data_IF_019793317816
#
_entry.id   IF_019793317816
#
_cell.length_a   1.000
_cell.length_b   1.000
_cell.length_c   1.000
_cell.angle_alpha   90.00
_cell.angle_beta   90.00
_cell.angle_gamma   90.00
#
_symmetry.space_group_name_H-M   'P 1'
#
loop_
_entity.id
_entity.type
_entity.pdbx_description
1 polymer ?
#
# COMPACT_ATOMS: atom_id res chain seq x y z
N UNK A 1 -26.56 13.83 -4.78
CA UNK A 1 -26.21 12.25 -4.60
C UNK A 1 -24.95 12.42 -3.83
N UNK A 2 -24.82 11.90 -2.46
CA UNK A 2 -23.36 11.75 -2.09
C UNK A 2 -22.95 10.52 -2.98
N UNK A 3 -21.48 10.55 -3.70
CA UNK A 3 -20.65 9.72 -3.56
C UNK A 3 -20.44 8.12 -3.15
N UNK A 4 -20.19 7.30 -3.07
CA UNK A 4 -20.12 6.17 -2.26
C UNK A 4 -19.13 6.03 -1.10
N UNK A 5 -18.02 7.20 -1.19
CA UNK A 5 -16.72 7.10 -0.77
C UNK A 5 -17.31 7.96 0.75
N UNK A 6 -17.87 9.37 0.04
CA UNK A 6 -18.89 9.99 1.64
C UNK A 6 -19.71 9.09 2.34
N UNK A 7 -20.51 8.09 1.56
CA UNK A 7 -21.26 7.57 2.39
C UNK A 7 -20.51 6.34 3.55
N UNK A 8 -19.31 5.54 2.93
CA UNK A 8 -18.70 4.61 3.58
C UNK A 8 -18.10 5.64 4.69
N UNK A 9 -17.99 6.99 4.60
CA UNK A 9 -17.14 7.61 5.51
C UNK A 9 -17.60 8.05 7.04
N UNK A 10 -19.39 8.39 6.46
CA UNK A 10 -20.47 8.51 7.22
C UNK A 10 -21.02 7.50 7.99
N UNK A 11 -20.40 6.51 7.71
CA UNK A 11 -20.82 4.90 8.31
C UNK A 11 -20.00 4.51 8.64
N UNK A 12 -18.83 4.92 8.82
CA UNK A 12 -17.61 4.76 9.70
C UNK A 12 -17.54 5.07 11.46
N UNK A 13 -18.90 4.61 12.01
CA UNK A 13 -19.22 5.12 13.53
C UNK A 13 -18.02 4.57 14.24
N UNK A 14 -17.50 3.50 13.72
CA UNK A 14 -16.01 2.93 14.93
C UNK A 14 -14.76 3.39 14.66
N UNK A 15 -14.73 4.31 14.01
CA UNK A 15 -13.92 5.65 13.83
C UNK A 15 -13.36 6.08 15.65
N UNK A 16 -12.07 6.56 15.77
CA UNK A 16 -11.60 6.91 16.73
C UNK A 16 -11.60 8.65 16.80
N UNK A 17 -11.65 9.11 17.38
CA UNK A 17 -11.52 10.76 17.50
C UNK A 17 -10.71 10.96 18.30
N UNK A 18 -9.62 11.94 17.57
CA UNK A 18 -8.44 12.75 17.77
C UNK A 18 -8.69 13.64 18.67
N UNK A 19 -8.01 13.53 19.98
CA UNK A 19 -8.03 14.69 21.29
C UNK A 19 -8.89 14.10 22.38
N UNK A 20 -9.96 12.92 21.86
CA UNK A 20 -10.65 11.98 22.50
C UNK A 20 -10.19 10.57 22.62
N UNK A 21 -9.88 9.54 21.58
CA UNK A 21 -9.76 8.61 21.81
C UNK A 21 -7.85 8.51 21.60
N UNK A 22 -7.21 9.13 20.86
CA UNK A 22 -5.83 8.80 20.13
C UNK A 22 -5.62 10.49 20.41
N UNK A 23 -4.25 10.91 20.28
CA UNK A 23 -3.43 12.18 19.80
C UNK A 23 -2.38 11.23 18.79
N UNK A 24 -1.93 12.49 18.02
CA UNK A 24 -0.56 12.39 17.28
C UNK A 24 0.39 13.39 17.33
N UNK A 25 1.55 13.38 17.97
CA UNK A 25 2.56 14.34 18.13
C UNK A 25 3.55 14.63 17.21
N UNK A 26 3.55 14.73 15.66
CA UNK A 26 4.73 14.58 14.57
C UNK A 26 6.46 15.24 15.55
N UNK A 27 6.36 15.95 16.50
CA UNK A 27 7.10 16.80 17.10
C UNK A 27 8.00 16.72 18.57
N UNK A 28 6.80 15.24 18.93
CA UNK A 28 7.25 14.39 20.26
C UNK A 28 8.56 12.99 19.99
N UNK A 29 9.01 12.74 21.45
CA UNK A 29 9.45 11.81 21.04
C UNK A 29 8.71 10.59 20.56
N UNK A 30 7.40 10.73 21.02
CA UNK A 30 6.36 9.40 20.68
C UNK A 30 5.49 10.40 19.62
N UNK A 31 4.95 9.44 18.41
CA UNK A 31 4.25 9.73 17.05
C UNK A 31 2.85 9.89 18.19
N UNK A 32 2.63 8.48 18.88
CA UNK A 32 1.25 8.76 19.13
C UNK A 32 1.62 8.79 20.99
N UNK A 33 0.94 10.11 21.36
CA UNK A 33 1.49 10.60 22.83
C UNK A 33 0.10 9.45 23.62
N UNK A 34 -0.81 9.21 23.02
CA UNK A 34 -1.86 7.72 23.74
C UNK A 34 -2.93 7.21 22.29
N UNK A 35 -2.89 6.52 23.09
CA UNK A 35 -4.31 5.80 22.03
C UNK A 35 -5.17 5.30 23.09
N UNK A 36 -6.60 4.75 23.15
CA UNK A 36 -7.43 4.52 24.21
C UNK A 36 -7.14 2.77 23.79
N UNK A 37 -6.32 2.23 24.20
CA UNK A 37 -6.64 1.17 24.61
C UNK A 37 -7.71 0.01 24.32
N UNK A 38 -8.12 0.50 25.29
CA UNK A 38 -9.91 -0.58 26.05
C UNK A 38 -10.56 -0.18 24.88
N UNK A 39 -11.18 0.92 24.04
CA UNK A 39 -11.49 1.29 22.94
C UNK A 39 -11.44 0.45 21.58
N UNK A 40 -9.98 -0.19 21.32
CA UNK A 40 -9.70 -0.81 20.44
C UNK A 40 -10.09 -2.51 20.70
N UNK A 41 -9.81 -2.30 22.03
CA UNK A 41 -10.49 -4.16 22.43
C UNK A 41 -11.74 -4.20 22.53
N UNK A 42 -12.43 -3.48 22.99
CA UNK A 42 -13.72 -3.30 22.90
C UNK A 42 -14.73 -3.18 21.46
N UNK A 43 -14.18 -3.02 20.38
CA UNK A 43 -14.73 -3.35 19.15
C UNK A 43 -14.50 -4.50 18.27
N UNK A 44 -14.92 -5.25 18.35
CA UNK A 44 -14.99 -6.57 17.77
C UNK A 44 -13.68 -6.80 16.51
N UNK A 45 -14.29 -5.36 15.33
CA UNK A 45 -13.21 -4.98 13.90
C UNK A 45 -11.90 -5.18 14.38
N UNK A 46 -11.78 -4.11 15.41
CA UNK A 46 -10.26 -3.76 15.89
C UNK A 46 -9.90 -5.01 16.59
N UNK A 47 -10.20 -5.77 17.83
CA UNK A 47 -9.35 -6.99 17.88
C UNK A 47 -9.25 -7.90 17.09
N UNK A 48 -10.18 -8.34 16.17
CA UNK A 48 -9.69 -9.35 15.11
C UNK A 48 -8.83 -8.47 14.64
N UNK A 49 -8.39 -7.27 13.86
CA UNK A 49 -7.71 -6.99 13.21
C UNK A 49 -6.09 -7.01 13.55
N UNK A 50 -6.01 -6.50 14.86
CA UNK A 50 -4.86 -6.47 15.86
C UNK A 50 -4.24 -7.98 15.90
N UNK A 51 -5.09 -8.80 16.21
CA UNK A 51 -4.69 -10.38 16.20
C UNK A 51 -4.03 -10.91 15.22
N UNK A 52 -4.63 -10.30 13.57
CA UNK A 52 -4.13 -10.55 12.59
C UNK A 52 -2.74 -10.49 12.43
N UNK A 53 -2.43 -8.79 12.49
CA UNK A 53 -1.21 -8.43 12.15
C UNK A 53 -0.22 -8.56 13.39
N UNK A 54 -0.05 -9.56 14.87
CA UNK A 54 0.42 -10.46 15.36
C UNK A 54 0.58 -11.48 15.00
N UNK A 55 0.37 -12.01 13.56
CA UNK A 55 0.81 -13.66 13.36
C UNK A 55 2.09 -13.45 12.30
N UNK A 56 1.96 -11.78 11.63
CA UNK A 56 3.02 -12.12 10.45
C UNK A 56 4.55 -11.41 10.81
N UNK A 57 5.19 -11.71 9.70
CA UNK A 57 6.93 -11.58 9.93
C UNK A 57 7.14 -10.97 8.90
N UNK A 58 7.87 -9.86 9.13
CA UNK A 58 8.50 -8.56 7.82
C UNK A 58 9.17 -8.79 6.99
N UNK A 59 9.78 -9.91 7.03
CA UNK A 59 11.13 -10.51 6.03
C UNK A 59 10.18 -11.40 5.09
N UNK A 60 10.04 -10.73 3.89
CA UNK A 60 9.28 -11.50 2.48
C UNK A 60 10.56 -12.49 1.68
N UNK A 61 12.15 -12.64 2.09
CA UNK A 61 12.70 -13.45 1.84
C UNK A 61 12.88 -14.75 2.44
N UNK A 62 12.04 -14.70 3.26
CA UNK A 62 11.49 -16.41 3.64
C UNK A 62 10.08 -16.73 2.89
N UNK A 63 9.95 -18.24 2.71
CA UNK A 63 8.45 -18.85 1.96
C UNK A 63 8.05 -18.50 3.13
N UNK A 64 6.58 -17.75 2.98
CA UNK A 64 5.34 -17.81 3.92
C UNK A 64 4.74 -19.12 3.92
N UNK A 65 4.60 -19.37 5.09
CA UNK A 65 3.64 -20.82 4.76
C UNK A 65 2.47 -20.80 5.72
N UNK A 66 1.93 -20.07 4.75
CA UNK A 66 -0.17 -19.47 5.50
C UNK A 66 -0.68 -21.05 6.32
N UNK A 67 -0.56 -20.91 7.70
CA UNK A 67 -0.94 -21.76 8.63
C UNK A 67 -2.81 -22.01 8.52
N UNK A 68 -3.80 -22.92 8.43
CA UNK A 68 -4.71 -23.20 9.34
C UNK A 68 -5.56 -22.02 10.13
N UNK A 69 -4.51 -21.71 10.77
CA UNK A 69 -4.58 -20.90 12.00
C UNK A 69 -4.88 -19.53 11.31
N UNK A 70 -4.04 -19.21 10.64
CA UNK A 70 -4.00 -17.59 9.64
C UNK A 70 -5.21 -17.73 9.45
N UNK A 71 -5.60 -18.42 8.47
CA UNK A 71 -6.75 -18.36 7.40
C UNK A 71 -8.12 -18.40 8.28
N UNK A 72 -7.98 -18.94 9.58
CA UNK A 72 -9.51 -19.13 10.33
C UNK A 72 -9.70 -17.72 10.95
N UNK A 73 -7.89 -17.06 11.46
CA UNK A 73 -8.18 -15.39 11.73
C UNK A 73 -8.67 -14.57 10.90
N UNK A 74 -8.35 -14.45 9.40
CA UNK A 74 -8.53 -13.65 8.43
C UNK A 74 -10.17 -13.97 8.18
N UNK A 75 -10.94 -15.24 7.86
CA UNK A 75 -12.20 -15.29 7.88
C UNK A 75 -12.74 -14.64 9.01
N UNK A 76 -12.36 -14.78 10.05
CA UNK A 76 -13.31 -14.26 11.53
C UNK A 76 -13.02 -12.68 11.66
N UNK A 77 -12.00 -12.34 11.17
CA UNK A 77 -12.01 -10.23 10.81
C UNK A 77 -13.00 -10.47 9.57
N UNK A 78 -12.65 -11.24 8.55
CA UNK A 78 -13.91 -10.59 7.16
C UNK A 78 -15.39 -10.76 7.70
N UNK A 79 -15.52 -12.04 8.82
CA UNK A 79 -17.34 -11.73 9.48
C UNK A 79 -17.26 -10.61 10.32
N UNK A 80 -16.22 -9.91 10.93
CA UNK A 80 -16.70 -8.85 11.75
C UNK A 80 -16.92 -7.64 10.93
N UNK A 81 -15.73 -7.74 10.13
CA UNK A 81 -16.07 -6.17 8.74
C UNK A 81 -17.66 -6.42 8.28
N UNK A 82 -18.06 -7.70 7.81
CA UNK A 82 -19.36 -7.87 6.74
C UNK A 82 -20.72 -7.82 7.93
N UNK A 83 -19.88 -7.43 9.08
CA UNK A 83 -21.18 -7.16 10.38
C UNK A 83 -21.77 -5.66 10.41
N UNK A 84 -20.60 -5.13 9.63
CA UNK A 84 -20.77 -3.41 9.67
C UNK A 84 -21.26 -2.40 8.66
N UNK A 85 -22.11 -1.53 8.94
CA UNK A 85 -22.76 -0.90 8.00
C UNK A 85 -21.88 -0.23 7.10
N UNK A 86 -20.66 0.04 7.15
CA UNK A 86 -19.56 0.28 5.87
C UNK A 86 -20.20 -0.85 4.89
N UNK A 87 -19.09 -1.71 5.65
CA UNK A 87 -19.10 -2.97 4.72
C UNK A 87 -20.43 -3.50 3.86
N UNK A 88 -21.43 -3.30 4.90
CA UNK A 88 -22.66 -3.89 3.71
C UNK A 88 -23.10 -2.84 2.66
N UNK A 89 -22.73 -1.65 3.12
CA UNK A 89 -22.51 -0.55 2.07
C UNK A 89 -22.12 -0.52 0.70
N UNK A 90 -20.77 -0.84 1.18
CA UNK A 90 -19.55 -1.36 -0.17
C UNK A 90 -20.32 -2.40 -0.67
N UNK A 91 -20.62 -3.54 -0.23
CA UNK A 91 -21.00 -4.47 -0.40
C UNK A 91 -22.63 -4.53 -1.61
N UNK A 92 -23.37 -3.54 -1.10
CA UNK A 92 -24.66 -2.97 -1.92
C UNK A 92 -24.07 -2.86 -3.35
N UNK A 93 -23.64 -1.93 -3.18
CA UNK A 93 -22.90 -0.74 -4.06
C UNK A 93 -22.02 -1.54 -5.10
N UNK A 94 -21.31 -2.55 -4.62
CA UNK A 94 -20.48 -3.54 -5.78
C UNK A 94 -21.07 -4.63 -6.68
N UNK A 95 -22.37 -4.93 -5.84
CA UNK A 95 -23.09 -5.86 -6.66
C UNK A 95 -24.06 -5.46 -7.30
N UNK A 96 -24.61 -3.83 -7.07
CA UNK A 96 -25.40 -3.06 -8.18
C UNK A 96 -24.89 -2.57 -9.05
N UNK A 97 -23.60 -2.60 -8.98
CA UNK A 97 -22.49 -2.18 -10.48
C UNK A 97 -22.25 -3.72 -11.13
N UNK A 98 -22.21 -4.93 -10.42
CA UNK A 98 -22.35 -6.30 -10.65
C UNK A 98 -20.75 -6.79 -10.62
N UNK A 99 -19.65 -5.65 -9.94
CA UNK A 99 -18.15 -6.46 -9.83
C UNK A 99 -18.62 -7.51 -8.47
N UNK A 100 -19.36 -7.58 -7.72
CA UNK A 100 -19.44 -8.57 -6.72
C UNK A 100 -20.75 -9.47 -6.57
N UNK A 101 -20.40 -10.81 -5.90
CA UNK A 101 -21.98 -11.40 -5.76
C UNK A 101 -22.49 -11.13 -5.27
N UNK A 102 -23.95 -10.92 -5.34
CA UNK A 102 -25.32 -10.27 -4.11
C UNK A 102 -24.88 -10.96 -2.62
N UNK A 103 -24.59 -12.28 -2.98
CA UNK A 103 -24.73 -13.15 -1.62
C UNK A 103 -23.66 -12.59 -0.48
N UNK A 104 -24.18 -12.63 0.62
CA UNK A 104 -22.74 -12.31 1.43
C UNK A 104 -22.07 -13.33 1.58
N UNK A 105 -21.98 -14.36 1.54
CA UNK A 105 -20.83 -15.85 1.65
C UNK A 105 -19.87 -15.43 -0.10
N UNK A 106 -20.35 -15.15 -1.07
CA UNK A 106 -19.70 -14.76 -2.38
C UNK A 106 -18.84 -13.19 -2.20
N UNK A 107 -19.54 -12.85 -1.16
CA UNK A 107 -18.81 -11.40 -1.36
C UNK A 107 -17.57 -11.77 -0.13
N UNK A 108 -17.68 -12.14 0.89
CA UNK A 108 -17.13 -12.54 1.33
C UNK A 108 -15.60 -13.64 0.79
N UNK A 109 -15.95 -14.26 -0.06
CA UNK A 109 -15.23 -14.93 -0.91
C UNK A 109 -14.15 -14.42 -1.86
N UNK A 110 -14.75 -13.71 -2.36
CA UNK A 110 -14.20 -12.54 -3.39
C UNK A 110 -12.93 -11.42 -1.90
N UNK A 111 -13.57 -11.28 -0.91
CA UNK A 111 -12.79 -10.24 -0.10
C UNK A 111 -11.85 -11.35 -0.01
N UNK A 112 -11.62 -12.62 0.85
CA UNK A 112 -10.81 -13.64 0.74
C UNK A 112 -9.85 -13.81 -0.10
N UNK A 113 -10.07 -14.08 -1.18
CA UNK A 113 -9.45 -14.58 -2.45
C UNK A 113 -8.89 -13.52 -2.91
N UNK A 114 -9.40 -12.27 -2.65
CA UNK A 114 -8.76 -10.59 -3.15
C UNK A 114 -7.12 -10.03 -1.80
N UNK A 115 -7.73 -10.58 -0.47
CA UNK A 115 -6.65 -9.83 0.29
C UNK A 115 -6.28 -11.05 0.79
N UNK A 116 -5.96 -12.04 0.79
CA UNK A 116 -5.63 -13.25 1.93
C UNK A 116 -5.26 -14.19 0.92
N UNK A 117 -5.25 -14.29 -0.17
CA UNK A 117 -4.19 -15.06 -1.07
C UNK A 117 -2.88 -14.95 -1.34
N UNK A 118 -1.70 -15.20 -0.96
CA UNK A 118 -0.60 -15.34 -1.09
C UNK A 118 -0.47 -15.07 -2.80
N UNK A 119 0.44 -14.34 -3.71
CA UNK A 119 0.55 -14.20 -5.05
C UNK A 119 2.29 -14.11 -5.40
N UNK A 120 3.13 -14.47 -6.15
CA UNK A 120 4.29 -14.01 -6.42
C UNK A 120 4.97 -12.40 -7.10
N UNK A 121 4.93 -11.86 -5.99
CA UNK A 121 5.93 -10.76 -6.46
C UNK A 121 6.72 -9.89 -6.95
N UNK A 122 7.67 -11.26 -7.12
CA UNK A 122 9.02 -11.30 -8.12
C UNK A 122 8.60 -11.74 -9.20
N UNK A 123 9.45 -11.16 -10.76
CA UNK A 123 9.42 -11.27 -12.15
C UNK A 123 9.95 -12.87 -12.71
N UNK A 124 11.26 -12.77 -10.91
CA UNK A 124 12.17 -13.82 -10.89
C UNK A 124 11.52 -15.59 -9.93
N UNK A 125 11.77 -16.64 -10.74
CA UNK A 125 11.54 -17.52 -10.02
C UNK A 125 12.76 -18.04 -8.83
N UNK A 126 13.83 -17.28 -9.10
CA UNK A 126 14.60 -17.62 -7.88
C UNK A 126 14.14 -17.42 -6.15
N UNK A 127 13.27 -16.31 -6.26
CA UNK A 127 12.84 -16.47 -4.72
C UNK A 127 11.37 -16.43 -4.45
N UNK A 128 10.97 -17.68 -4.12
CA UNK A 128 9.27 -17.71 -3.81
C UNK A 128 8.81 -16.96 -2.82
N UNK A 129 8.75 -15.64 -3.32
CA UNK A 129 8.36 -14.51 -2.14
C UNK A 129 6.48 -14.60 -2.71
N UNK A 130 6.25 -15.03 -2.25
CA UNK A 130 4.65 -14.93 -2.27
C UNK A 130 4.30 -13.77 -1.15
N UNK A 131 3.85 -12.68 -0.99
CA UNK A 131 2.77 -12.06 -0.43
C UNK A 131 1.39 -11.95 -0.50
N UNK A 132 0.45 -11.41 0.46
CA UNK A 132 -0.50 -11.41 0.18
C UNK A 132 -1.23 -9.75 0.04
N UNK A 133 -2.19 -9.01 -0.98
CA UNK A 133 -2.29 -8.05 -0.60
C UNK A 133 -2.92 -7.05 0.82
N UNK A 134 -3.06 -7.59 1.82
CA UNK A 134 -3.01 -7.67 3.26
C UNK A 134 -2.08 -7.28 4.11
N UNK A 135 -1.08 -8.24 3.17
CA UNK A 135 0.18 -8.40 4.09
C UNK A 135 0.83 -6.71 3.71
N UNK A 136 0.92 -7.11 2.33
CA UNK A 136 1.43 -6.01 1.83
C UNK A 136 0.75 -4.23 2.13
N UNK A 137 -0.26 -4.19 2.53
CA UNK A 137 -1.39 -3.01 2.61
C UNK A 137 -1.40 -2.63 4.02
N UNK A 138 -1.53 -3.59 4.99
CA UNK A 138 -2.06 -4.05 6.38
C UNK A 138 -0.91 -3.77 7.26
N UNK A 139 -0.33 -4.84 6.77
CA UNK A 139 1.01 -5.39 7.91
C UNK A 139 2.27 -4.80 8.07
N UNK A 140 2.76 -4.53 6.33
CA UNK A 140 3.66 -4.06 5.89
C UNK A 140 4.78 -5.18 6.20
N UNK A 141 5.77 -4.97 4.72
CA UNK A 141 6.55 -6.51 4.27
C UNK A 141 8.01 -5.23 4.47
N UNK A 142 9.23 -6.29 4.43
CA UNK A 142 10.72 -5.20 3.64
C UNK A 142 11.10 -6.29 3.22
N UNK A 143 11.84 -5.42 1.44
CA UNK A 143 12.11 -6.02 0.86
C UNK A 143 13.72 -5.51 0.20
N UNK A 144 14.93 -6.10 0.43
CA UNK A 144 15.81 -5.29 -0.08
C UNK A 144 16.25 -4.30 1.23
N UNK A 145 16.20 -4.32 2.45
CA UNK A 145 16.35 -3.58 3.44
C UNK A 145 15.54 -2.32 3.49
N UNK A 146 14.42 -2.30 2.35
CA UNK A 146 13.86 -1.59 2.95
C UNK A 146 12.03 -1.38 3.39
N UNK A 147 11.51 -0.94 3.70
CA UNK A 147 10.26 -0.85 3.92
C UNK A 147 9.07 -0.87 3.15
N UNK A 148 8.53 -1.85 2.31
CA UNK A 148 7.44 -1.92 1.41
C UNK A 148 5.96 -2.36 1.94
N UNK A 149 5.12 -1.43 1.06
CA UNK A 149 3.85 -1.68 2.10
C UNK A 149 3.84 -0.66 3.46
N UNK A 150 3.55 -1.22 4.44
CA UNK A 150 2.93 -0.39 5.50
C UNK A 150 2.06 0.73 5.69
N UNK A 151 0.99 0.51 5.37
CA UNK A 151 0.01 1.97 5.47
C UNK A 151 -0.93 1.93 5.83
N UNK A 152 -0.63 0.67 7.51
CA UNK A 152 -1.60 1.02 8.16
C UNK A 152 -1.33 1.76 9.64
N UNK A 153 -2.66 3.12 10.29
CA UNK A 153 -1.92 3.35 11.60
C UNK A 153 -1.89 2.37 12.78
N UNK A 154 -2.84 1.70 12.76
CA UNK A 154 -2.67 0.23 13.62
C UNK A 154 -1.55 -0.31 14.06
N UNK A 155 -1.01 -0.48 12.90
CA UNK A 155 0.15 -1.10 12.64
C UNK A 155 0.99 -0.41 12.57
N UNK A 156 1.21 0.86 12.54
CA UNK A 156 2.02 1.92 12.44
C UNK A 156 1.94 1.80 14.42
N UNK A 157 1.07 2.45 14.79
CA UNK A 157 0.79 2.76 16.51
C UNK A 157 1.48 1.00 17.12
N UNK A 158 0.90 -0.41 16.90
CA UNK A 158 1.12 -1.48 17.53
C UNK A 158 3.12 -1.49 17.35
N UNK A 159 3.74 -1.01 16.30
CA UNK A 159 4.86 -1.13 15.67
C UNK A 159 5.94 -0.19 16.99
N UNK A 160 5.23 1.24 17.18
CA UNK A 160 5.78 2.19 17.57
C UNK A 160 5.70 1.76 19.39
N UNK A 161 4.58 0.88 20.10
CA UNK A 161 4.68 0.47 21.33
C UNK A 161 5.63 -0.37 21.57
N UNK A 162 6.12 -1.31 20.40
CA UNK A 162 7.09 -2.55 20.71
C UNK A 162 8.16 -1.59 20.44
N UNK A 163 8.64 -0.77 19.88
CA UNK A 163 9.87 -0.25 19.83
C UNK A 163 10.27 0.04 18.96
N UNK A 164 9.43 -0.87 17.62
CA UNK A 164 10.48 -0.83 16.31
C UNK A 164 10.13 -0.29 15.35
N UNK A 165 9.12 0.93 15.53
CA UNK A 165 9.31 2.68 14.93
C UNK A 165 10.11 3.56 15.26
N UNK A 166 10.68 3.82 14.55
CA UNK A 166 11.81 5.20 15.17
C UNK A 166 11.47 6.75 13.80
N UNK A 167 10.19 7.15 14.06
CA UNK A 167 9.71 8.39 13.43
C UNK A 167 10.60 9.60 13.47
N UNK A 168 10.84 9.97 11.93
CA UNK A 168 11.86 11.08 11.89
C UNK A 168 11.67 12.58 12.13
N UNK A 169 10.01 12.45 12.64
CA UNK A 169 9.57 13.89 12.97
C UNK A 169 9.55 14.59 11.69
N UNK A 170 8.61 16.16 11.92
CA UNK A 170 7.80 17.12 10.58
C UNK A 170 8.62 17.90 10.59
N UNK A 171 8.87 18.54 9.05
CA UNK A 171 9.35 19.65 8.94
C UNK A 171 8.06 21.42 9.15
N UNK A 172 6.99 20.71 9.41
CA UNK A 172 6.32 21.64 9.34
C UNK A 172 5.15 21.12 10.80
N UNK A 173 5.65 22.11 12.17
CA UNK A 173 4.58 21.69 13.40
C UNK A 173 3.24 21.90 13.10
N UNK A 174 2.67 22.08 12.31
CA UNK A 174 0.95 23.11 11.95
C UNK A 174 0.43 21.34 11.14
N UNK A 175 0.28 20.22 11.81
CA UNK A 175 -0.32 19.40 11.58
C UNK A 175 -1.73 19.67 12.14
N UNK A 176 -2.54 20.26 11.44
CA UNK A 176 -4.14 20.53 11.60
C UNK A 176 -4.73 18.98 11.65
N UNK A 177 -6.15 19.00 12.28
CA UNK A 177 -7.31 18.22 12.09
C UNK A 177 -7.70 17.13 10.76
N UNK A 178 -6.60 17.20 10.31
CA UNK A 178 -6.58 16.46 9.12
C UNK A 178 -6.27 14.43 9.14
N UNK A 179 -7.22 14.20 8.16
CA UNK A 179 -7.27 12.73 8.17
C UNK A 179 -6.08 11.68 7.82
N UNK A 180 -5.43 12.20 7.01
CA UNK A 180 -3.74 11.83 6.31
C UNK A 180 -2.62 12.43 7.17
N UNK A 181 -1.71 11.43 7.41
CA UNK A 181 -0.43 11.54 7.96
C UNK A 181 0.44 10.86 7.49
N UNK A 182 1.74 12.06 7.28
CA UNK A 182 2.39 11.87 6.33
C UNK A 182 4.00 11.89 7.10
N UNK A 183 4.55 10.33 7.00
CA UNK A 183 5.84 10.93 7.84
C UNK A 183 7.04 9.90 7.33
N UNK A 184 8.27 10.33 7.42
CA UNK A 184 9.49 9.38 7.21
C UNK A 184 9.85 8.62 8.59
N UNK A 185 9.65 6.98 8.56
CA UNK A 185 10.16 6.31 9.37
C UNK A 185 11.33 5.32 9.45
N UNK A 186 11.32 4.69 10.49
CA UNK A 186 12.21 3.60 10.21
C UNK A 186 11.76 2.42 11.06
N UNK A 187 11.38 1.54 10.20
CA UNK A 187 10.92 0.10 11.23
C UNK A 187 11.64 -0.91 11.43
N UNK A 188 12.07 -1.81 12.91
CA UNK A 188 13.32 -2.17 12.51
C UNK A 188 14.41 -2.16 11.54
N UNK A 189 15.05 -0.68 11.93
CA UNK A 189 16.27 -0.28 11.65
C UNK A 189 15.84 -0.36 10.25
N UNK A 190 15.07 -0.68 9.29
CA UNK A 190 14.68 -0.28 7.70
C UNK A 190 14.06 1.06 7.83
N UNK A 191 14.39 1.61 6.54
CA UNK A 191 13.75 3.04 5.92
C UNK A 191 12.81 3.04 5.20
N UNK A 192 11.50 3.82 5.46
CA UNK A 192 10.91 4.28 4.32
C UNK A 192 10.71 5.96 4.64
N UNK A 193 10.63 6.57 3.42
CA UNK A 193 10.97 7.99 3.34
C UNK A 193 9.10 8.64 2.33
N UNK A 194 8.09 9.10 3.08
CA UNK A 194 7.31 10.29 2.46
C UNK A 194 5.95 8.93 2.55
N UNK A 195 5.89 7.77 3.44
CA UNK A 195 4.56 7.09 3.72
C UNK A 195 3.35 8.29 4.28
N UNK A 196 2.36 7.46 3.84
CA UNK A 196 1.21 7.90 3.88
C UNK A 196 0.22 7.41 4.34
N UNK A 197 -0.83 7.97 5.61
CA UNK A 197 -1.74 6.65 6.03
C UNK A 197 -2.88 7.77 6.46
N UNK A 198 -4.03 6.98 6.97
CA UNK A 198 -5.09 7.34 7.60
C UNK A 198 -4.68 6.73 9.04
N UNK A 199 -5.31 7.60 9.79
CA UNK A 199 -5.31 8.18 10.82
C UNK A 199 -6.52 8.19 11.87
N UNK A 200 -6.78 7.02 12.33
CA UNK A 200 -8.33 6.96 13.49
C UNK A 200 -9.69 5.86 12.65
N UNK A 201 -9.29 6.08 11.45
CA UNK A 201 -10.02 5.23 10.68
C UNK A 201 -10.04 3.82 11.39
N UNK A 202 -11.36 3.40 10.70
CA UNK A 202 -11.70 1.71 11.24
C UNK A 202 -10.83 0.58 10.28
N UNK A 203 -10.34 -0.18 10.82
CA UNK A 203 -10.16 -1.83 9.35
C UNK A 203 -10.90 -1.74 8.68
N UNK A 204 -12.33 -1.87 8.83
CA UNK A 204 -13.57 -2.30 8.12
C UNK A 204 -14.22 -1.00 7.12
N UNK A 205 -13.21 0.24 7.35
CA UNK A 205 -13.11 1.40 6.57
C UNK A 205 -12.37 1.49 5.55
N UNK A 206 -11.02 1.25 5.69
CA UNK A 206 -10.29 1.14 4.82
C UNK A 206 -9.92 -0.10 4.24
N UNK A 207 -10.67 -1.31 4.38
CA UNK A 207 -10.62 -2.14 3.82
C UNK A 207 -11.89 -2.52 2.55
N UNK A 208 -12.97 -1.45 3.11
CA UNK A 208 -14.22 -1.49 2.18
C UNK A 208 -13.99 -0.09 1.33
N UNK A 209 -12.93 1.12 1.49
CA UNK A 209 -12.85 1.78 0.89
C UNK A 209 -11.76 1.33 -0.71
N UNK A 210 -10.59 0.68 0.04
CA UNK A 210 -9.54 0.45 -0.89
C UNK A 210 -10.23 -1.01 -1.99
N UNK A 211 -10.94 -1.99 -1.39
CA UNK A 211 -11.90 -2.56 -2.35
C UNK A 211 -12.52 -2.32 -2.83
N UNK A 212 -13.54 -1.08 -3.00
CA UNK A 212 -14.65 -0.04 -3.97
C UNK A 212 -13.57 0.32 -4.74
N UNK A 213 -12.10 1.04 -4.14
CA UNK A 213 -11.54 1.66 -5.44
C UNK A 213 -11.21 1.02 -6.26
N UNK A 214 -10.35 -0.27 -5.65
CA UNK A 214 -9.82 -1.20 -6.67
C UNK A 214 -10.63 -1.84 -7.54
N UNK A 215 -12.17 -2.20 -7.42
CA UNK A 215 -12.90 -2.88 -8.37
C UNK A 215 -13.73 -1.97 -9.14
N UNK A 216 -14.10 -0.75 -8.67
CA UNK A 216 -14.96 0.24 -9.57
C UNK A 216 -14.66 1.50 -9.42
N UNK A 217 -13.32 1.84 -8.94
CA UNK A 217 -12.78 3.26 -9.31
C UNK A 217 -12.44 3.31 -10.55
N UNK A 218 -11.68 4.54 -10.75
CA UNK A 218 -11.28 5.13 -12.08
C UNK A 218 -9.71 4.42 -12.28
N UNK A 219 -9.06 3.38 -11.65
CA UNK A 219 -7.69 2.98 -12.15
C UNK A 219 -7.07 3.11 -11.21
N UNK A 220 -5.60 3.39 -11.44
CA UNK A 220 -4.55 2.89 -10.08
C UNK A 220 -4.62 4.40 -8.82
N UNK A 221 -5.63 5.25 -9.39
CA UNK A 221 -5.77 6.89 -8.39
C UNK A 221 -7.56 6.64 -8.79
N UNK A 222 -7.92 6.80 -7.73
CA UNK A 222 -9.18 7.41 -7.09
C UNK A 222 -9.71 8.35 -6.62
N UNK A 223 -9.83 9.39 -7.00
CA UNK A 223 -10.07 11.08 -5.97
C UNK A 223 -11.49 10.41 -5.52
N UNK A 224 -11.23 11.52 -4.61
CA UNK A 224 -12.51 10.66 -2.69
C UNK A 224 -12.57 11.99 -2.38
N UNK A 225 -13.86 12.59 -2.19
CA UNK A 225 -14.17 13.60 -0.77
C UNK A 225 -14.73 12.44 0.28
N UNK A 226 -13.56 12.85 1.81
CA UNK A 226 -13.18 12.39 2.93
C UNK A 226 -13.62 13.00 4.14
N UNK A 227 -14.56 13.30 4.46
CA UNK A 227 -15.02 14.09 5.70
C UNK A 227 -15.08 15.32 5.15
N UNK A 228 -15.71 15.34 4.29
CA UNK A 228 -15.47 17.25 3.40
C UNK A 228 -13.49 17.45 3.28
N UNK A 229 -12.59 16.66 3.16
CA UNK A 229 -11.25 16.88 2.39
C UNK A 229 -11.15 15.87 1.20
N UNK A 230 -10.62 16.75 0.32
CA UNK A 230 -10.21 15.59 -0.89
C UNK A 230 -9.01 14.93 -1.04
N UNK A 231 -8.69 13.61 -0.95
CA UNK A 231 -7.76 12.53 -0.93
C UNK A 231 -7.50 11.87 -1.90
N UNK A 232 -6.78 11.68 -2.62
CA UNK A 232 -6.27 10.65 -3.52
C UNK A 232 -6.19 9.24 -2.63
N UNK A 233 -6.72 8.11 -3.36
CA UNK A 233 -6.59 6.78 -3.26
C UNK A 233 -5.53 5.89 -4.24
N UNK A 234 -4.51 5.77 -3.76
CA UNK A 234 -3.55 4.39 -4.92
C UNK A 234 -3.76 3.38 -4.42
N UNK A 235 -4.54 2.56 -5.63
CA UNK A 235 -4.53 1.01 -5.76
C UNK A 235 -3.84 0.59 -6.95
N UNK A 236 -2.60 0.07 -6.72
CA UNK A 236 -2.17 -0.32 -7.51
C UNK A 236 -2.34 -1.64 -8.51
N UNK A 237 -2.21 -2.05 -8.69
CA UNK A 237 -2.12 -3.92 -9.66
C UNK A 237 -1.10 -4.19 -9.81
N UNK A 238 -0.91 -5.58 -9.07
CA UNK A 238 0.19 -6.62 -9.77
C UNK A 238 -0.68 -7.93 -10.23
N UNK A 239 0.04 -8.26 -11.02
CA UNK A 239 -0.43 -9.70 -12.10
C UNK A 239 -2.22 -10.04 -11.73
N UNK A 240 -3.08 -8.61 -12.18
CA UNK A 240 -4.33 -8.26 -11.43
C UNK A 240 -4.95 -8.40 -10.22
N UNK A 241 -4.11 -8.43 -9.21
CA UNK A 241 -4.37 -8.49 -7.47
C UNK A 241 -4.34 -6.70 -7.42
N UNK A 242 -4.88 -6.92 -5.87
CA UNK A 242 -3.65 -5.76 -5.07
C UNK A 242 -2.37 -5.96 -4.85
N UNK A 243 -1.85 -4.70 -5.56
CA UNK A 243 -0.26 -4.76 -5.12
C UNK A 243 0.05 -4.00 -4.55
N UNK A 244 -0.61 -2.57 -4.46
CA UNK A 244 -0.47 -1.77 -3.02
C UNK A 244 -1.91 -0.56 -3.04
N UNK A 245 -2.07 -0.37 -1.94
CA UNK A 245 -3.11 0.01 -1.36
C UNK A 245 -2.78 1.48 0.02
N UNK A 246 -3.12 3.15 -0.78
CA UNK A 246 -2.78 3.76 0.57
C UNK A 246 -3.13 5.15 -0.12
N UNK A 247 -3.82 5.86 0.67
CA UNK A 247 -4.13 7.57 0.77
C UNK A 247 -2.78 8.14 0.56
N UNK A 248 -2.58 9.20 -0.58
CA UNK A 248 -2.12 9.91 -1.10
C UNK A 248 -2.28 11.77 -0.31
N UNK A 249 -1.84 12.48 0.07
CA UNK A 249 -2.19 13.75 0.75
C UNK A 249 -1.95 14.32 -0.85
N UNK A 250 -2.99 15.05 -1.67
CA UNK A 250 -2.54 15.97 -2.73
C UNK A 250 -1.63 17.26 -2.19
N UNK A 251 -0.02 17.02 -2.29
CA UNK A 251 0.94 18.63 -2.54
C UNK A 251 0.34 18.92 -3.62
N UNK A 252 -0.29 20.38 -4.09
CA UNK A 252 0.08 21.13 -5.14
C UNK A 252 1.92 20.91 -6.15
N UNK A 253 1.71 19.91 -6.82
CA UNK A 253 1.90 20.01 -7.95
C UNK A 253 2.24 18.64 -8.68
N UNK A 254 1.76 19.01 -9.95
CA UNK A 254 2.26 18.06 -11.32
C UNK A 254 1.55 16.34 -11.17
N UNK A 255 0.59 17.02 -12.59
CA UNK A 255 0.15 15.79 -13.04
C UNK A 255 0.75 14.14 -13.52
N UNK A 256 -0.04 13.21 -13.20
CA UNK A 256 -0.21 11.87 -13.40
C UNK A 256 -1.29 11.88 -14.47
N UNK A 257 -1.06 11.28 -15.61
CA UNK A 257 -2.19 10.45 -16.40
C UNK A 257 -1.39 8.83 -16.68
N UNK A 258 -2.52 7.92 -17.07
CA UNK A 258 -2.22 6.96 -17.45
C UNK A 258 -2.43 5.52 -16.39
N UNK A 259 -1.99 4.30 -16.65
CA UNK A 259 -2.99 3.71 -17.32
C UNK A 259 -2.66 2.03 -17.73
N UNK A 260 -3.42 0.63 -17.89
CA UNK A 260 -3.55 -0.11 -17.23
C UNK A 260 -2.92 -1.21 -18.59
N UNK A 261 -2.07 -2.19 -18.36
CA UNK A 261 -1.45 -2.94 -19.41
C UNK A 261 -0.88 -4.25 -18.19
N UNK A 262 -1.65 -5.47 -19.19
CA UNK A 262 -1.30 -6.89 -18.96
C UNK A 262 0.04 -7.13 -19.25
N UNK A 263 0.40 -8.42 -18.39
CA UNK A 263 2.13 -8.71 -18.37
C UNK A 263 1.68 -10.10 -18.73
N UNK A 264 2.26 -10.74 -20.20
CA UNK A 264 2.62 -12.17 -20.93
C UNK A 264 4.19 -12.14 -20.11
N UNK A 265 4.64 -12.73 -19.18
CA UNK A 265 6.23 -12.57 -19.01
C UNK A 265 6.67 -13.81 -18.54
N UNK A 266 6.81 -15.27 -18.66
CA UNK A 266 7.16 -16.07 -17.95
C UNK A 266 8.63 -16.48 -18.61
N UNK A 267 9.52 -16.15 -19.89
CA UNK A 267 10.66 -16.36 -19.81
C UNK A 267 12.07 -15.57 -20.18
N UNK A 268 12.12 -14.20 -20.03
CA UNK A 268 13.61 -13.43 -20.07
C UNK A 268 13.56 -12.40 -18.56
N UNK A 269 14.90 -13.17 -18.42
CA UNK A 269 15.20 -13.25 -16.17
C UNK A 269 15.80 -11.62 -16.82
N UNK A 270 15.84 -10.58 -17.96
CA UNK A 270 16.88 -9.28 -18.26
C UNK A 270 14.99 -8.39 -17.80
N UNK A 271 13.92 -9.00 -18.62
CA UNK A 271 12.86 -8.38 -18.58
C UNK A 271 12.64 -8.14 -16.64
N UNK A 272 12.50 -9.40 -16.26
CA UNK A 272 12.37 -9.42 -14.74
C UNK A 272 13.28 -8.61 -13.86
N UNK A 273 14.10 -8.10 -14.07
CA UNK A 273 15.21 -7.67 -13.44
C UNK A 273 14.68 -6.18 -13.35
N UNK A 274 14.57 -6.02 -14.34
CA UNK A 274 13.80 -4.77 -15.06
C UNK A 274 12.68 -4.43 -14.29
N UNK A 275 11.42 -5.06 -14.52
CA UNK A 275 10.70 -4.77 -13.18
C UNK A 275 10.30 -4.93 -12.00
N UNK A 276 11.10 -6.20 -11.33
CA UNK A 276 11.77 -5.78 -10.30
C UNK A 276 12.35 -4.28 -9.74
N UNK A 277 13.29 -3.83 -10.78
CA UNK A 277 13.61 -2.64 -10.35
C UNK A 277 12.75 -1.33 -10.38
N UNK A 278 11.50 -1.81 -11.59
CA UNK A 278 11.02 -0.31 -11.78
C UNK A 278 9.69 -0.22 -10.52
N UNK A 279 9.84 -1.99 -9.35
CA UNK A 279 8.86 -1.87 -8.51
C UNK A 279 9.33 -1.21 -7.05
N UNK A 280 10.69 -1.28 -7.38
CA UNK A 280 11.81 -0.67 -6.08
C UNK A 280 11.43 0.57 -6.41
N UNK A 281 11.70 1.21 -7.69
CA UNK A 281 11.12 2.99 -7.26
C UNK A 281 9.87 3.34 -7.34
N UNK A 282 8.81 2.38 -7.25
CA UNK A 282 7.48 2.28 -6.40
C UNK A 282 7.52 2.40 -5.04
N UNK A 283 7.70 1.58 -5.21
CA UNK A 283 8.13 1.11 -3.17
C UNK A 283 9.07 2.37 -2.83
N UNK A 284 9.74 2.76 -3.46
CA UNK A 284 10.67 4.06 -2.84
C UNK A 284 10.07 5.34 -2.86
N UNK A 285 8.96 5.14 -3.55
CA UNK A 285 8.17 6.73 -4.05
C UNK A 285 8.74 7.52 -4.61
N UNK A 286 9.35 7.26 -5.83
CA UNK A 286 10.32 7.73 -6.89
C UNK A 286 9.89 7.78 -7.73
N UNK A 287 8.97 9.17 -8.27
CA UNK A 287 7.98 9.77 -8.98
C UNK A 287 8.92 8.95 -10.84
N UNK A 288 7.49 8.65 -11.49
CA UNK A 288 8.26 7.84 -13.04
C UNK A 288 8.39 8.99 -13.80
N UNK A 289 9.24 9.95 -13.87
CA UNK A 289 9.98 10.81 -14.51
C UNK A 289 11.40 11.19 -13.75
N UNK A 290 12.24 11.03 -14.51
CA UNK A 290 13.45 11.29 -14.11
C UNK A 290 14.58 11.60 -15.13
N UNK A 291 15.82 11.79 -14.60
CA UNK A 291 17.14 12.04 -15.65
C UNK A 291 17.87 10.24 -15.74
N UNK A 292 17.98 10.27 -16.98
CA UNK A 292 18.55 8.87 -17.09
C UNK A 292 20.10 8.82 -16.36
N UNK A 293 20.64 9.23 -16.21
CA UNK A 293 21.59 9.60 -14.77
C UNK A 293 21.70 8.97 -13.29
N UNK A 294 20.34 10.01 -12.99
CA UNK A 294 20.08 10.04 -11.97
C UNK A 294 19.78 8.13 -11.64
N UNK A 295 18.73 7.51 -12.81
CA UNK A 295 17.95 6.51 -12.62
C UNK A 295 18.82 5.50 -12.75
N UNK A 296 20.52 5.72 -13.52
CA UNK A 296 21.30 4.76 -13.73
C UNK A 296 21.82 4.54 -12.33
N UNK A 297 22.15 5.44 -10.98
CA UNK A 297 22.83 5.80 -10.23
C UNK A 297 22.08 4.97 -9.12
N UNK A 298 20.42 5.35 -8.80
CA UNK A 298 19.55 4.37 -8.28
C UNK A 298 19.57 2.78 -8.43
N UNK A 299 19.73 2.38 -9.63
CA UNK A 299 20.15 1.20 -10.34
C UNK A 299 21.37 0.58 -10.01
N UNK A 300 22.70 1.17 -10.31
CA UNK A 300 23.85 0.47 -10.17
C UNK A 300 24.09 0.78 -8.49
N UNK A 301 23.99 1.16 -7.70
CA UNK A 301 24.10 1.44 -6.65
C UNK A 301 23.19 0.95 -5.25
N UNK A 302 22.07 1.98 -5.04
CA UNK A 302 20.98 1.63 -4.16
C UNK A 302 20.28 0.03 -4.56
N UNK A 303 19.86 0.29 -5.44
CA UNK A 303 19.10 -1.26 -6.09
C UNK A 303 19.69 -2.36 -5.91
N UNK A 304 21.39 -1.89 -6.60
CA UNK A 304 22.22 -3.48 -6.65
C UNK A 304 22.73 -3.78 -5.10
N UNK A 305 22.83 -2.65 -3.98
CA UNK A 305 23.37 -2.92 -3.13
C UNK A 305 22.27 -3.64 -2.37
N UNK A 306 20.79 -3.12 -2.68
CA UNK A 306 19.93 -3.61 -1.62
C UNK A 306 19.18 -4.73 -1.86
N UNK A 307 19.20 -5.55 -3.07
CA UNK A 307 18.57 -6.70 -3.78
C UNK A 307 18.74 -7.39 -4.20
N UNK A 308 20.69 -7.53 -4.50
CA UNK A 308 21.11 -7.99 -5.13
C UNK A 308 21.40 -8.82 -6.59
N UNK A 309 21.80 -8.00 -7.28
CA UNK A 309 21.56 -7.85 -8.91
C UNK A 309 22.36 -8.80 -9.58
N UNK A 310 22.42 -9.21 -10.31
CA UNK A 310 22.85 -10.06 -11.07
C UNK A 310 24.47 -9.43 -11.73
N UNK A 311 25.15 -9.94 -11.07
CA UNK A 311 26.66 -9.32 -11.23
C UNK A 311 26.76 -9.51 -12.71
N UNK A 312 27.47 -8.24 -13.19
CA UNK A 312 27.74 -7.92 -14.97
C UNK A 312 26.59 -7.45 -15.47
N UNK A 313 24.87 -7.19 -15.11
CA UNK A 313 24.47 -6.93 -16.06
C UNK A 313 23.86 -5.06 -16.48
N UNK A 314 24.80 -4.64 -17.36
CA UNK A 314 24.73 -3.29 -17.73
C UNK A 314 23.41 -2.85 -17.33
N UNK A 315 23.32 -1.36 -16.92
CA UNK A 315 22.00 -0.56 -17.23
C UNK A 315 21.28 -0.27 -18.32
N UNK A 316 22.23 0.09 -19.10
CA UNK A 316 22.01 0.34 -20.63
C UNK A 316 21.34 -1.15 -21.21
N UNK A 317 21.71 -2.16 -20.42
CA UNK A 317 20.69 -3.65 -21.07
C UNK A 317 19.10 -3.98 -20.72
N UNK A 318 19.18 -3.36 -18.99
CA UNK A 318 18.31 -3.11 -18.61
C UNK A 318 16.93 -2.26 -19.00
N UNK A 319 17.45 -0.90 -19.00
CA UNK A 319 16.70 0.24 -19.70
C UNK A 319 16.36 0.10 -20.99
N UNK A 320 17.51 -0.37 -22.11
CA UNK A 320 16.43 -1.31 -23.81
C UNK A 320 16.13 -2.13 -23.75
N UNK A 321 15.70 -3.58 -22.36
CA UNK A 321 14.77 -4.36 -22.57
C UNK A 321 13.74 -3.50 -21.98
N UNK A 322 13.58 -2.76 -20.94
CA UNK A 322 12.04 -2.52 -20.82
C UNK A 322 11.34 -1.20 -21.55
N UNK A 323 12.41 -0.20 -22.50
CA UNK A 323 12.20 -0.01 -23.94
C UNK A 323 10.89 -0.67 -24.63
N UNK A 324 12.05 -1.78 -25.18
CA UNK A 324 11.48 -2.58 -25.83
C UNK A 324 10.51 -3.36 -25.28
N UNK A 325 9.88 -3.40 -23.98
CA UNK A 325 8.66 -4.22 -23.66
C UNK A 325 7.61 -2.98 -23.23
N UNK A 326 8.06 -1.88 -23.63
CA UNK A 326 6.59 -0.38 -23.29
C UNK A 326 6.96 -0.28 -22.47
N UNK A 327 7.95 -0.04 -21.57
CA UNK A 327 7.37 -0.14 -20.23
C UNK A 327 8.35 1.14 -19.79
N UNK A 328 9.05 2.10 -20.57
CA UNK A 328 9.68 2.92 -20.10
C UNK A 328 10.11 4.26 -21.80
N UNK A 329 9.99 5.48 -21.82
CA UNK A 329 9.58 6.03 -22.79
C UNK A 329 11.19 6.86 -22.45
N UNK A 330 12.21 6.97 -23.19
CA UNK A 330 13.29 8.10 -22.97
C UNK A 330 13.16 9.32 -24.37
N UNK A 331 13.31 10.54 -23.65
CA UNK A 331 13.05 11.96 -24.74
C UNK A 331 14.43 12.60 -23.98
N UNK A 332 14.65 13.47 -24.84
CA UNK A 332 15.48 14.67 -24.39
C UNK A 332 15.01 15.94 -24.10
N UNK A 333 14.78 16.37 -22.80
CA UNK A 333 14.34 17.86 -22.32
C UNK A 333 14.96 18.73 -23.06
N UNK A 334 14.23 20.16 -22.93
CA UNK A 334 14.51 21.40 -23.06
C UNK A 334 16.07 22.19 -22.88
N UNK A 335 16.96 20.83 -21.92
CA UNK A 335 17.92 21.43 -21.39
C UNK A 335 19.33 20.64 -22.04
N UNK A 336 18.57 19.44 -22.47
CA UNK A 336 19.82 18.58 -23.71
C UNK A 336 19.99 17.11 -22.77
N UNK A 337 18.73 16.85 -21.49
CA UNK A 337 18.86 16.14 -20.98
C UNK A 337 18.35 14.75 -21.34
N UNK A 338 18.88 13.71 -20.96
CA UNK A 338 17.99 12.48 -21.53
C UNK A 338 16.95 12.04 -19.91
N UNK A 339 15.91 12.19 -20.39
CA UNK A 339 14.96 11.41 -19.48
C UNK A 339 14.19 10.31 -19.84
N UNK A 340 14.14 9.66 -18.62
CA UNK A 340 13.50 8.31 -18.62
C UNK A 340 11.61 8.60 -17.81
N UNK A 341 10.80 8.54 -18.82
CA UNK A 341 9.72 8.32 -18.14
C UNK A 341 9.26 6.92 -18.38
N UNK A 342 8.92 6.26 -16.75
CA UNK A 342 8.36 5.23 -16.65
C UNK A 342 6.83 4.91 -17.12
N UNK A 343 7.06 3.48 -18.14
CA UNK A 343 5.09 3.78 -18.97
C UNK A 343 4.70 2.66 -17.75
N UNK A 344 3.28 3.03 -17.34
CA UNK A 344 2.52 1.45 -16.64
C UNK A 344 2.20 0.47 -17.18
#
# INVERSE_FOLDING_TARGET
>A
MSDIYSTLWALDHTRLERGVDYDVNLCGDKLFPFVKQRKLESIPTYEAFLRLLDNYTADVNQPEHVTQKEQNEARAFLNRCLETEVMQEAHSFLADEGCVPESKKGFKDVLYKMWFTPYTRTHNDRAQRSSSAFEHTFVGETRCGHVIGFHNWLRLYSEERQGNIRHKGCRCCDCDDRIILTIDFDWKGKSKTRDSFFVGTSPEFELALYTVCFLAGDGAKTEVVLGGERVTIATYKLNGQIGSCYPILQQQDQSDTESDTEDDSADNPMLAEGLDFLEYLEDQDIGPEMGKRRLKGIYEDDYTESCGRRSGTPFSQVLRTLKWNDKVEIYINNDGVDIVNILE
#
